data_IF_598096772994
#
_entry.id   IF_598096772994
#
_cell.length_a   1.000
_cell.length_b   1.000
_cell.length_c   1.000
_cell.angle_alpha   90.00
_cell.angle_beta   90.00
_cell.angle_gamma   90.00
#
_symmetry.space_group_name_H-M   'P 1'
#
loop_
_entity.id
_entity.type
_entity.pdbx_description
1 polymer ?
#
# COMPACT_ATOMS: atom_id res chain seq x y z
N UNK A 1 -18.16 2.13 0.14
CA UNK A 1 -19.17 1.05 0.11
C UNK A 1 -18.60 -0.53 0.78
N UNK A 2 -19.61 -1.14 1.03
CA UNK A 2 -18.76 -2.05 1.78
C UNK A 2 -19.28 -3.73 0.93
N UNK A 3 -18.13 -4.93 0.73
CA UNK A 3 -18.50 -6.05 -0.34
C UNK A 3 -17.44 -6.81 0.49
N UNK A 4 -17.96 -7.90 0.06
CA UNK A 4 -17.45 -9.28 0.44
C UNK A 4 -16.92 -9.69 -0.92
N UNK A 5 -15.57 -10.13 -1.42
CA UNK A 5 -15.77 -11.29 -2.54
C UNK A 5 -15.91 -12.81 -2.65
N UNK A 6 -15.90 -13.27 -3.24
CA UNK A 6 -16.04 -15.09 -3.58
C UNK A 6 -14.98 -15.77 -2.50
N UNK A 7 -13.84 -14.88 -2.45
CA UNK A 7 -12.71 -15.47 -1.21
C UNK A 7 -13.24 -15.54 0.36
N UNK A 8 -13.84 -14.37 0.56
CA UNK A 8 -13.94 -13.93 1.84
C UNK A 8 -13.44 -12.49 2.20
N UNK A 9 -12.72 -11.72 1.11
CA UNK A 9 -12.23 -10.83 1.46
C UNK A 9 -13.19 -9.44 1.95
N UNK A 10 -13.20 -8.88 2.31
CA UNK A 10 -13.69 -7.56 2.68
C UNK A 10 -13.21 -6.68 2.25
N UNK A 11 -13.65 -5.48 1.15
CA UNK A 11 -13.72 -4.61 0.32
C UNK A 11 -14.41 -3.67 1.03
N UNK A 12 -13.62 -2.28 1.65
CA UNK A 12 -14.14 -0.81 2.00
C UNK A 12 -13.88 0.05 0.80
N UNK A 13 -14.71 0.53 -0.22
CA UNK A 13 -14.38 1.69 -0.74
C UNK A 13 -15.03 3.24 -0.73
N UNK A 14 -13.57 3.87 -0.79
CA UNK A 14 -13.90 5.79 -0.57
C UNK A 14 -14.34 5.80 -1.62
N UNK A 15 -14.76 6.86 -2.38
CA UNK A 15 -14.98 7.20 -3.44
C UNK A 15 -13.98 8.72 -3.92
N UNK A 16 -13.54 8.74 -4.95
CA UNK A 16 -12.54 9.76 -5.58
C UNK A 16 -13.24 11.01 -6.18
N UNK A 17 -12.64 11.58 -6.65
CA UNK A 17 -13.02 12.41 -7.21
C UNK A 17 -13.15 11.91 -8.73
N UNK A 18 -12.65 11.36 -9.67
CA UNK A 18 -12.83 10.46 -10.76
C UNK A 18 -13.58 9.59 -10.97
N UNK A 19 -14.23 8.99 -11.38
CA UNK A 19 -14.89 7.59 -11.42
C UNK A 19 -14.04 7.04 -12.76
N UNK A 20 -13.73 7.75 -13.83
CA UNK A 20 -12.94 6.83 -14.82
C UNK A 20 -11.47 6.13 -14.14
N UNK A 21 -10.95 7.01 -13.13
CA UNK A 21 -9.58 6.01 -12.72
C UNK A 21 -9.60 5.13 -11.74
N UNK A 22 -8.61 4.13 -12.25
CA UNK A 22 -8.42 2.48 -11.77
C UNK A 22 -8.54 2.58 -10.07
N UNK A 23 -9.43 2.13 -9.29
CA UNK A 23 -8.84 2.30 -7.89
C UNK A 23 -7.50 2.14 -7.31
N UNK A 24 -7.06 2.75 -6.46
CA UNK A 24 -6.37 2.26 -5.86
C UNK A 24 -6.55 1.13 -4.45
N UNK A 25 -5.35 0.18 -4.06
CA UNK A 25 -5.96 -1.03 -3.08
C UNK A 25 -4.93 -0.82 -2.03
N UNK A 26 -5.65 -0.63 -0.31
CA UNK A 26 -4.31 -0.35 0.48
C UNK A 26 -4.99 -1.74 1.04
N UNK A 27 -3.87 -2.97 1.20
CA UNK A 27 -3.78 -3.98 1.72
C UNK A 27 -3.47 -4.57 3.45
N UNK A 28 -4.56 -4.73 4.24
CA UNK A 28 -4.64 -5.24 5.17
C UNK A 28 -4.75 -7.12 5.71
N UNK A 29 -3.56 -7.50 5.98
CA UNK A 29 -4.01 -9.18 6.14
C UNK A 29 -4.69 -9.26 7.13
N UNK A 30 -5.87 -9.95 7.14
CA UNK A 30 -6.69 -10.53 7.83
C UNK A 30 -6.08 -11.95 9.27
N UNK A 31 -5.06 -12.44 8.49
CA UNK A 31 -4.30 -13.68 8.94
C UNK A 31 -3.03 -13.80 8.21
N UNK A 32 -2.56 -13.74 9.69
CA UNK A 32 -0.97 -13.68 10.07
C UNK A 32 -0.46 -13.76 11.46
N UNK A 33 0.59 -14.07 11.83
CA UNK A 33 1.12 -13.64 12.61
C UNK A 33 1.00 -12.09 13.35
N UNK A 34 0.09 -11.33 13.99
CA UNK A 34 0.25 -10.37 13.92
C UNK A 34 1.38 -9.89 15.31
N UNK A 35 1.92 -10.77 15.85
CA UNK A 35 3.03 -10.23 16.76
C UNK A 35 4.62 -9.97 16.40
N UNK A 36 4.40 -9.51 14.95
CA UNK A 36 5.76 -9.17 14.39
C UNK A 36 5.91 -7.93 13.23
N UNK A 37 4.70 -7.95 13.21
CA UNK A 37 4.56 -6.78 12.36
C UNK A 37 3.05 -5.70 12.30
N UNK A 38 2.63 -5.12 13.10
CA UNK A 38 1.91 -4.04 13.25
C UNK A 38 1.29 -3.60 11.82
N UNK A 39 0.24 -4.26 11.01
CA UNK A 39 -0.22 -4.20 9.83
C UNK A 39 -1.08 -2.76 10.27
N UNK A 40 -1.45 -2.45 11.40
CA UNK A 40 -2.88 -1.59 11.86
C UNK A 40 -2.19 0.22 10.97
N UNK A 41 -0.86 0.44 10.56
CA UNK A 41 -1.00 1.60 10.05
C UNK A 41 -1.63 1.73 8.33
N UNK A 42 -1.72 0.71 8.14
CA UNK A 42 -2.70 0.60 6.50
C UNK A 42 -4.02 0.54 6.79
N UNK A 43 -4.81 0.38 7.85
CA UNK A 43 -6.43 0.69 8.52
C UNK A 43 -6.49 2.39 9.07
N UNK A 44 -5.48 2.76 9.40
CA UNK A 44 -4.89 4.46 9.80
C UNK A 44 -4.65 5.24 8.64
N UNK A 45 -4.02 4.76 7.83
CA UNK A 45 -3.51 5.40 6.38
C UNK A 45 -5.27 5.53 5.70
N UNK A 46 -5.63 4.35 5.84
CA UNK A 46 -7.22 4.56 5.20
C UNK A 46 -8.24 5.41 5.60
N UNK A 47 -8.34 5.67 6.91
CA UNK A 47 -9.35 6.33 7.91
C UNK A 47 -8.83 7.41 7.60
N UNK A 48 -7.51 8.20 7.73
CA UNK A 48 -7.03 9.37 7.17
C UNK A 48 -7.33 10.23 6.05
N UNK A 49 -7.37 8.89 4.93
CA UNK A 49 -7.84 9.64 3.16
C UNK A 49 -9.25 9.50 3.75
N UNK A 50 -10.19 9.12 4.41
CA UNK A 50 -11.34 9.22 3.95
C UNK A 50 -11.99 10.75 4.21
N UNK A 51 -11.32 11.70 4.67
CA UNK A 51 -11.34 12.93 4.88
C UNK A 51 -10.46 14.17 3.62
N UNK A 52 -9.22 13.34 2.95
CA UNK A 52 -8.71 13.57 1.96
C UNK A 52 -9.43 14.17 0.51
N UNK A 53 -9.12 15.01 -0.30
CA UNK A 53 -9.07 14.84 -1.45
C UNK A 53 -8.14 14.30 -2.08
N UNK A 54 -8.90 13.24 -2.92
CA UNK A 54 -7.80 12.74 -3.88
C UNK A 54 -8.57 11.48 -5.35
N UNK A 55 -8.37 11.82 -5.76
CA UNK A 55 -8.62 11.70 -7.40
C UNK A 55 -9.19 10.22 -7.61
N UNK A 56 -8.32 9.26 -7.29
CA UNK A 56 -8.06 7.68 -7.38
C UNK A 56 -9.48 7.55 -6.09
N UNK A 57 -10.84 6.52 -6.51
CA UNK A 57 -11.03 5.67 -5.14
C UNK A 57 -10.31 5.21 -4.85
N UNK A 58 -9.86 4.71 -3.32
CA UNK A 58 -9.12 4.17 -1.88
C UNK A 58 -10.32 2.99 -1.77
N UNK A 59 -9.83 1.59 -1.88
CA UNK A 59 -9.96 1.16 -1.33
C UNK A 59 -9.12 -0.27 -0.24
N UNK A 60 -9.52 -0.11 1.13
CA UNK A 60 -9.11 -1.32 1.76
C UNK A 60 -9.58 -2.32 1.54
N UNK A 61 -8.59 -3.43 1.07
CA UNK A 61 -8.90 -4.52 1.24
C UNK A 61 -8.59 -5.43 2.60
N UNK A 62 -9.53 -5.89 3.13
CA UNK A 62 -9.09 -7.13 4.57
C UNK A 62 -8.70 -8.31 3.72
N UNK A 63 -7.60 -8.69 3.52
CA UNK A 63 -7.14 -9.79 2.82
C UNK A 63 -7.47 -11.39 3.92
N UNK A 64 -8.26 -12.60 3.91
CA UNK A 64 -8.06 -13.56 4.26
C UNK A 64 -7.21 -14.48 3.37
N UNK A 65 -5.82 -14.61 3.94
CA UNK A 65 -4.83 -15.91 3.02
C UNK A 65 -5.64 -17.03 4.06
N UNK A 66 -5.90 -18.01 2.31
CA UNK A 66 -6.27 -19.27 2.83
C UNK A 66 -5.42 -20.30 3.05
N UNK A 67 -4.26 -20.03 3.27
CA UNK A 67 -2.65 -20.69 3.46
C UNK A 67 -1.94 -20.78 4.48
N UNK A 68 -2.77 -20.61 5.54
CA UNK A 68 -1.65 -20.56 6.80
C UNK A 68 -1.87 -21.72 7.67
N UNK A 69 -1.67 -22.75 6.37
CA UNK A 69 -0.94 -24.28 7.07
C UNK A 69 0.66 -24.51 6.84
N UNK A 70 1.44 -23.99 7.98
CA UNK A 70 2.47 -24.82 8.43
C UNK A 70 3.70 -24.41 7.21
N UNK A 71 4.18 -22.73 7.03
CA UNK A 71 4.96 -22.80 7.20
C UNK A 71 5.88 -21.34 8.05
N UNK A 72 6.92 -21.59 8.52
CA UNK A 72 6.85 -20.06 9.54
C UNK A 72 8.53 -19.06 9.52
N UNK A 73 8.68 -19.34 7.66
CA UNK A 73 9.87 -19.01 7.48
C UNK A 73 10.00 -18.02 6.52
N UNK A 74 8.53 -17.54 5.80
CA UNK A 74 8.43 -16.64 5.41
C UNK A 74 8.13 -15.12 6.15
N UNK A 75 8.55 -14.08 6.13
CA UNK A 75 8.68 -13.24 6.89
C UNK A 75 7.14 -12.35 6.49
N UNK A 76 7.06 -12.43 5.78
CA UNK A 76 5.47 -11.28 4.98
C UNK A 76 4.56 -12.79 4.14
N UNK A 77 3.57 -12.73 4.77
CA UNK A 77 2.79 -13.81 3.56
C UNK A 77 2.70 -12.96 2.16
N UNK A 78 3.37 -13.38 1.42
CA UNK A 78 3.93 -13.32 0.04
C UNK A 78 1.62 -12.97 -0.05
N UNK A 79 1.71 -12.24 -0.85
CA UNK A 79 0.47 -11.86 -0.95
C UNK A 79 0.34 -12.89 -2.45
N UNK A 80 -0.18 -14.36 -2.04
CA UNK A 80 -0.36 -15.46 -3.04
C UNK A 80 -1.50 -14.80 -3.86
N UNK A 81 -1.12 -15.17 -5.12
CA UNK A 81 -2.34 -14.47 -6.32
C UNK A 81 -3.35 -15.32 -6.82
N UNK A 82 -3.58 -16.35 -5.79
CA UNK A 82 -4.20 -17.51 -5.63
C UNK A 82 -6.03 -17.15 -5.30
N UNK A 83 -5.99 -15.81 -5.02
CA UNK A 83 -7.43 -15.62 -4.20
C UNK A 83 -7.63 -14.04 -4.68
N UNK A 84 -7.38 -13.72 -5.47
CA UNK A 84 -7.13 -11.99 -5.69
C UNK A 84 -7.64 -11.55 -7.49
N UNK A 85 -7.82 -12.81 -7.87
CA UNK A 85 -8.30 -12.95 -9.49
C UNK A 85 -9.64 -11.90 -9.57
N UNK A 86 -9.91 -11.53 -8.75
CA UNK A 86 -11.07 -10.39 -8.83
C UNK A 86 -10.98 -8.94 -8.83
N UNK A 87 -9.67 -8.52 -8.14
CA UNK A 87 -8.80 -7.64 -7.18
C UNK A 87 -8.21 -7.10 -8.54
N UNK A 88 -8.18 -7.86 -9.58
CA UNK A 88 -7.26 -7.21 -11.18
C UNK A 88 -7.70 -5.57 -11.48
N UNK A 89 -8.28 -5.13 -11.06
CA UNK A 89 -8.76 -4.45 -11.69
C UNK A 89 -8.50 -2.76 -10.95
N UNK A 90 -7.49 -2.62 -10.04
CA UNK A 90 -6.87 -2.03 -9.06
C UNK A 90 -5.74 -1.47 -9.84
N UNK A 91 -4.81 -0.03 -9.61
CA UNK A 91 -4.27 0.77 -10.40
C UNK A 91 -2.86 0.25 -9.78
N UNK A 92 -2.90 0.50 -8.50
CA UNK A 92 -1.69 -0.16 -7.51
C UNK A 92 -2.85 -1.15 -6.51
N UNK A 93 -1.59 -1.18 -5.32
CA UNK A 93 -1.83 -2.23 -4.16
C UNK A 93 -0.72 -1.78 -3.09
N UNK A 94 -1.54 -0.94 -2.08
CA UNK A 94 -0.20 -0.31 -1.07
C UNK A 94 -0.24 -0.94 -0.05
N UNK A 95 0.98 -1.26 0.77
CA UNK A 95 0.55 -1.79 2.34
C UNK A 95 1.50 -1.17 3.03
N UNK A 96 1.06 -1.50 4.43
CA UNK A 96 1.86 0.05 5.23
C UNK A 96 1.62 -1.16 6.66
N UNK A 97 2.95 -0.93 6.95
CA UNK A 97 3.46 -1.45 8.34
C UNK A 97 4.65 -0.79 9.22
N UNK A 98 4.39 -0.46 11.04
CA UNK A 98 5.62 -0.23 11.14
C UNK A 98 6.51 -0.40 11.62
N UNK A 99 7.88 0.19 11.81
CA UNK A 99 9.19 -0.33 12.05
C UNK A 99 9.50 -0.67 13.50
N UNK A 100 9.38 -1.99 14.50
CA UNK A 100 10.15 -1.93 15.59
C UNK A 100 11.00 -0.61 16.11
N UNK A 101 10.34 0.46 17.27
CA UNK A 101 11.12 1.42 17.52
C UNK A 101 12.53 1.01 17.96
N UNK A 102 12.94 -0.41 18.55
CA UNK A 102 14.15 -0.72 19.09
C UNK A 102 15.09 -1.15 18.53
N UNK A 103 14.79 -1.24 16.94
CA UNK A 103 15.51 -1.51 16.00
C UNK A 103 16.21 -0.72 15.13
N UNK A 104 15.40 0.54 14.41
CA UNK A 104 16.80 1.44 13.78
C UNK A 104 15.41 2.76 14.00
N UNK A 105 16.33 3.78 14.20
CA UNK A 105 15.61 4.99 14.65
C UNK A 105 14.66 6.02 13.29
N UNK A 106 15.71 5.50 12.12
CA UNK A 106 15.87 6.30 11.11
C UNK A 106 15.41 5.62 9.74
N UNK A 107 14.58 4.16 9.89
CA UNK A 107 15.19 3.53 8.60
C UNK A 107 13.88 3.43 7.29
N UNK A 108 13.85 3.52 6.43
CA UNK A 108 12.74 3.56 5.99
C UNK A 108 12.85 1.91 4.51
N UNK A 109 11.74 1.26 5.37
CA UNK A 109 11.94 0.27 3.92
C UNK A 109 11.43 0.31 3.37
N UNK A 110 11.43 0.40 1.46
CA UNK A 110 10.22 0.30 0.50
C UNK A 110 10.76 -1.14 -0.26
N UNK A 111 9.99 -1.65 -0.11
CA UNK A 111 10.10 -3.49 -0.98
C UNK A 111 8.63 -3.15 -2.21
N UNK A 112 8.64 -3.07 -3.65
CA UNK A 112 7.56 -3.26 -4.11
C UNK A 112 8.41 -2.83 -6.10
N UNK A 113 7.35 -2.73 -6.79
CA UNK A 113 6.84 -2.45 -8.01
C UNK A 113 8.10 -1.63 -8.44
N UNK A 114 8.83 -1.39 -9.34
CA UNK A 114 10.07 -0.06 -9.90
C UNK A 114 9.33 1.28 -9.73
N UNK A 115 8.17 0.91 -10.49
CA UNK A 115 7.24 2.65 -10.99
C UNK A 115 7.24 3.05 -9.30
N UNK A 116 6.27 2.28 -8.13
CA UNK A 116 5.94 2.58 -7.22
C UNK A 116 7.20 3.21 -5.92
N UNK A 117 8.04 1.86 -6.32
CA UNK A 117 9.37 2.31 -5.44
C UNK A 117 9.92 3.86 -5.53
N UNK A 118 10.25 4.06 -6.79
CA UNK A 118 10.82 5.24 -7.76
C UNK A 118 9.76 6.33 -7.39
N UNK A 119 8.34 6.27 -7.55
CA UNK A 119 7.83 7.35 -7.12
C UNK A 119 7.71 7.70 -5.35
N UNK A 120 7.87 6.77 -4.48
CA UNK A 120 7.87 6.55 -3.16
C UNK A 120 9.33 7.40 -2.93
N UNK A 121 10.64 7.17 -3.83
CA UNK A 121 11.60 7.88 -3.46
C UNK A 121 11.86 9.34 -3.71
N UNK A 122 11.08 9.81 -4.85
CA UNK A 122 10.87 11.05 -5.23
C UNK A 122 10.15 12.25 -4.06
N UNK A 123 9.19 11.57 -3.72
CA UNK A 123 8.11 11.82 -2.67
C UNK A 123 8.57 11.71 -1.62
N UNK A 124 9.53 10.94 -1.44
CA UNK A 124 10.09 10.98 0.31
C UNK A 124 10.98 12.21 -0.06
N UNK A 125 11.74 12.32 -0.98
CA UNK A 125 13.09 13.36 -1.69
C UNK A 125 12.40 14.73 -1.54
N UNK A 126 11.22 14.88 -1.43
CA UNK A 126 10.06 15.90 -1.74
C UNK A 126 9.92 17.13 -0.86
N UNK A 127 9.79 15.91 0.25
CA UNK A 127 9.52 16.66 1.65
C UNK A 127 10.78 17.23 2.37
N UNK A 128 10.52 18.39 2.24
CA UNK A 128 12.10 19.31 3.38
C UNK A 128 12.30 18.59 4.63
N UNK A 129 10.46 18.42 5.57
CA UNK A 129 10.91 17.79 7.04
C UNK A 129 10.50 16.97 7.42
N UNK A 130 10.26 16.04 6.31
CA UNK A 130 9.97 14.64 6.64
C UNK A 130 11.14 13.72 6.88
N UNK A 131 12.09 13.37 6.41
CA UNK A 131 13.38 12.26 6.24
C UNK A 131 14.41 12.87 5.77
N UNK A 132 15.12 14.51 5.93
CA UNK A 132 16.65 14.48 5.35
C UNK A 132 17.38 13.78 6.70
N UNK A 133 17.84 12.63 5.52
CA UNK A 133 19.13 11.73 6.78
C UNK A 133 18.54 9.81 6.54
N UNK A 134 17.51 10.16 6.40
CA UNK A 134 16.53 8.34 6.98
C UNK A 134 17.48 7.46 5.77
N UNK A 135 18.23 6.17 6.24
CA UNK A 135 18.40 5.42 5.10
C UNK A 135 17.36 4.33 4.52
N UNK A 136 17.36 4.92 3.10
CA UNK A 136 16.63 4.54 2.81
C UNK A 136 16.99 2.87 2.21
N UNK A 137 15.90 1.59 2.58
CA UNK A 137 16.52 0.63 1.79
C UNK A 137 15.27 0.63 0.59
N UNK A 138 15.83 -0.17 -0.56
CA UNK A 138 14.91 -0.23 -1.35
C UNK A 138 15.56 -2.19 -1.86
N UNK A 139 13.94 -2.97 -2.23
CA UNK A 139 14.21 -4.13 -2.30
C UNK A 139 12.96 -4.25 -4.05
N UNK A 140 13.60 -3.94 -4.88
CA UNK A 140 13.28 -3.90 -6.31
C UNK A 140 12.69 -5.44 -6.49
N UNK A 141 11.21 -5.79 -6.78
CA UNK A 141 10.69 -6.82 -7.28
C UNK A 141 9.96 -6.92 -9.24
N UNK A 142 10.21 -8.05 -9.01
CA UNK A 142 10.01 -8.03 -10.71
C UNK A 142 8.92 -6.96 -11.08
N UNK A 143 8.53 -6.25 -12.26
CA UNK A 143 7.75 -6.12 -12.59
C UNK A 143 6.23 -7.10 -12.90
N UNK A 144 5.30 -6.70 -11.54
CA UNK A 144 4.58 -7.57 -11.51
C UNK A 144 3.06 -6.95 -12.79
N UNK A 145 2.03 -7.81 -13.29
CA UNK A 145 0.77 -7.50 -13.37
C UNK A 145 0.11 -5.93 -13.15
N UNK A 146 0.53 -5.91 -11.58
CA UNK A 146 -0.25 -4.81 -10.77
C UNK A 146 0.88 -4.20 -10.06
N UNK A 147 1.20 -3.30 -10.13
CA UNK A 147 2.36 -2.32 -9.22
C UNK A 147 1.85 -2.88 -7.70
N UNK A 148 3.13 -2.95 -6.96
CA UNK A 148 2.77 -2.88 -5.50
C UNK A 148 3.86 -2.46 -4.82
N UNK A 149 3.49 -1.91 -3.40
CA UNK A 149 4.42 -1.33 -3.22
C UNK A 149 4.55 -1.43 -1.19
N UNK A 150 5.59 -1.85 -0.63
CA UNK A 150 5.39 -2.10 1.03
C UNK A 150 6.18 -0.98 1.46
N UNK A 151 5.62 -0.29 2.39
CA UNK A 151 6.27 1.11 3.26
C UNK A 151 6.53 0.45 4.71
N UNK A 152 7.75 0.71 5.04
CA UNK A 152 7.78 0.76 6.34
C UNK A 152 9.06 1.25 7.22
N UNK A 153 8.50 2.19 8.34
CA UNK A 153 9.09 3.03 8.90
C UNK A 153 8.05 3.38 10.44
N UNK A 154 9.05 3.93 11.33
CA UNK A 154 8.15 5.16 11.90
C UNK A 154 6.95 6.13 11.46
N UNK A 155 7.22 6.58 10.86
CA UNK A 155 6.34 7.50 10.38
C UNK A 155 5.38 7.43 9.45
N UNK A 156 5.27 5.77 9.26
CA UNK A 156 4.06 5.01 8.04
C UNK A 156 3.10 5.33 7.85
N UNK A 157 1.87 6.29 8.74
CA UNK A 157 0.85 7.00 8.33
C UNK A 157 1.26 8.39 7.77
N UNK A 158 1.71 8.80 7.69
CA UNK A 158 2.04 10.46 7.34
C UNK A 158 2.21 10.38 5.99
N UNK A 159 3.35 9.37 6.05
CA UNK A 159 4.09 9.46 4.46
C UNK A 159 3.23 8.36 3.55
N UNK A 160 2.45 7.09 3.99
CA UNK A 160 1.28 6.40 3.66
C UNK A 160 0.25 7.48 2.84
N UNK A 161 -0.39 8.28 3.61
CA UNK A 161 -0.96 9.13 3.33
C UNK A 161 -0.79 10.03 2.40
N UNK A 162 0.30 10.65 2.06
CA UNK A 162 1.19 11.54 1.11
C UNK A 162 1.87 10.68 0.17
N UNK A 163 2.09 9.74 0.03
CA UNK A 163 2.13 8.51 -1.11
C UNK A 163 1.23 8.17 -1.60
N UNK A 164 -0.18 7.81 -0.82
CA UNK A 164 -1.41 7.18 -1.86
C UNK A 164 -1.72 8.52 -2.15
N UNK A 165 -1.27 9.84 -2.18
CA UNK A 165 -2.03 11.41 -2.70
C UNK A 165 -1.15 11.07 -3.54
N UNK A 166 0.53 11.30 -4.07
CA UNK A 166 0.98 11.22 -4.65
C UNK A 166 0.82 10.58 -6.22
N UNK A 167 0.54 9.21 -5.46
CA UNK A 167 0.52 8.36 -6.89
C UNK A 167 -1.01 8.64 -7.41
N UNK A 168 -2.29 8.95 -6.16
CA UNK A 168 -3.56 9.32 -7.33
C UNK A 168 -3.41 10.23 -8.34
N UNK A 169 -2.36 10.96 -8.10
CA UNK A 169 -1.93 12.76 -8.65
C UNK A 169 -1.07 11.90 -9.92
N UNK A 170 -0.61 11.32 -9.58
CA UNK A 170 0.54 10.46 -10.85
C UNK A 170 -0.63 9.72 -11.71
N UNK A 171 -1.23 9.09 -11.28
CA UNK A 171 -2.13 8.10 -12.52
C UNK A 171 -3.39 9.29 -12.88
N UNK A 172 -3.50 10.54 -12.48
CA UNK A 172 -4.40 11.51 -13.25
C UNK A 172 -3.26 12.25 -14.16
N UNK A 173 -2.13 12.42 -13.99
CA UNK A 173 -0.75 12.72 -14.64
C UNK A 173 -0.89 11.72 -16.06
N UNK A 174 -0.74 10.52 -15.76
CA UNK A 174 -1.11 9.64 -16.95
C UNK A 174 -1.99 9.35 -18.06
N UNK A 175 -2.98 9.71 -17.64
CA UNK A 175 -4.31 9.79 -18.63
C UNK A 175 -4.13 11.05 -19.22
N UNK A 176 -4.00 12.48 -18.37
CA UNK A 176 -4.43 13.05 -19.00
C UNK A 176 -3.08 13.62 -20.42
N UNK A 177 -1.63 12.88 -20.18
CA UNK A 177 -0.95 12.78 -21.48
C UNK A 177 -1.30 11.74 -22.83
N UNK A 178 -2.99 11.44 -22.42
CA UNK A 178 -2.73 10.49 -23.63
C UNK A 178 -4.33 10.91 -24.43
N UNK A 179 -4.80 11.82 -23.67
CA UNK A 179 -6.02 12.85 -24.42
C UNK A 179 -5.62 14.02 -25.57
#
# INVERSE_FOLDING_TARGET
>A
MSQVDRTGNILLTHPGQDDSLSAIALIFPLSGDTSKNDSMPTIRVFEDLLSSQIACDITLVLWVAQDYVGKEDDLLPRITRSGIQDLLSFSAMLQFSEIDKESDTDNIRLHGSPVLVSKAQENLSADPGSMRGANVCVVEDRAARIPFLQLQCIKTIELGVSLVKAYSDYIVDLFDNFD
#
